data_IF_881645675765
#
_entry.id   IF_881645675765
#
_cell.length_a   1.000
_cell.length_b   1.000
_cell.length_c   1.000
_cell.angle_alpha   90.00
_cell.angle_beta   90.00
_cell.angle_gamma   90.00
#
_symmetry.space_group_name_H-M   'P 1'
#
loop_
_entity.id
_entity.type
_entity.pdbx_description
1 polymer ?
#
# COMPACT_ATOMS: atom_id res chain seq x y z
N UNK A 1 -7.88 -2.54 -5.26
CA UNK A 1 -8.18 -4.15 -4.77
C UNK A 1 -9.49 -4.16 -3.63
N UNK A 2 -10.96 -4.74 -4.25
CA UNK A 2 -11.37 -5.40 -3.29
C UNK A 2 -11.14 -6.50 -2.47
N UNK A 3 -11.08 -6.03 -0.94
CA UNK A 3 -10.64 -7.11 0.05
C UNK A 3 -11.65 -8.02 0.22
N UNK A 4 -11.63 -9.06 -0.64
CA UNK A 4 -12.46 -10.19 -0.58
C UNK A 4 -12.57 -11.16 0.62
N UNK A 5 -13.41 -11.42 1.95
CA UNK A 5 -13.45 -11.92 2.69
C UNK A 5 -12.77 -13.10 2.61
N UNK A 6 -12.29 -13.92 3.88
CA UNK A 6 -10.94 -14.70 3.34
C UNK A 6 -12.27 -16.00 3.67
N UNK A 7 -13.59 -15.86 4.08
CA UNK A 7 -14.92 -16.87 4.50
C UNK A 7 -15.16 -17.32 3.16
N UNK A 8 -14.82 -16.49 1.93
CA UNK A 8 -15.31 -16.38 0.96
C UNK A 8 -14.60 -16.93 -0.20
N UNK A 9 -13.98 -17.71 -0.34
CA UNK A 9 -12.45 -17.97 -1.17
C UNK A 9 -13.04 -18.63 -2.34
N UNK A 10 -14.21 -19.57 -2.46
CA UNK A 10 -14.44 -20.07 -3.25
C UNK A 10 -15.64 -19.23 -4.61
N UNK A 11 -14.93 -19.47 -6.07
CA UNK A 11 -16.23 -18.69 -7.26
C UNK A 11 -17.69 -19.08 -7.01
N UNK A 12 -18.65 -18.40 -7.07
CA UNK A 12 -19.91 -18.69 -7.13
C UNK A 12 -20.21 -18.81 -8.62
N UNK A 13 -21.46 -19.67 -8.70
CA UNK A 13 -21.67 -19.60 -10.00
C UNK A 13 -22.17 -20.75 -10.72
N UNK A 14 -22.94 -21.11 -12.20
CA UNK A 14 -23.29 -22.22 -12.36
C UNK A 14 -22.08 -22.95 -13.06
N UNK A 15 -21.02 -22.38 -13.31
CA UNK A 15 -19.66 -23.17 -13.25
C UNK A 15 -19.26 -24.47 -12.25
N UNK A 16 -19.56 -23.93 -10.99
CA UNK A 16 -19.48 -24.60 -9.83
C UNK A 16 -20.35 -26.07 -9.94
N UNK A 17 -21.62 -25.95 -10.34
CA UNK A 17 -22.56 -27.08 -10.29
C UNK A 17 -22.44 -27.70 -11.39
N UNK A 18 -22.08 -27.09 -12.78
CA UNK A 18 -21.41 -27.69 -14.02
C UNK A 18 -20.03 -28.92 -14.04
N UNK A 19 -19.48 -28.60 -12.85
CA UNK A 19 -18.25 -29.48 -12.45
C UNK A 19 -18.83 -30.25 -11.46
N UNK A 20 -19.42 -30.19 -10.36
CA UNK A 20 -20.02 -31.08 -10.00
C UNK A 20 -20.44 -31.77 -10.49
N UNK A 21 -21.00 -31.65 -11.59
CA UNK A 21 -21.90 -32.31 -12.55
C UNK A 21 -21.66 -33.91 -13.19
N UNK A 22 -20.41 -32.93 -13.58
CA UNK A 22 -18.82 -33.66 -14.30
C UNK A 22 -18.46 -34.26 -14.01
N UNK A 23 -18.01 -33.70 -12.48
CA UNK A 23 -16.81 -34.62 -11.40
C UNK A 23 -17.83 -36.30 -11.25
N UNK A 24 -19.43 -36.27 -11.36
CA UNK A 24 -20.45 -37.37 -10.70
C UNK A 24 -19.75 -38.40 -11.69
N UNK A 25 -20.09 -37.38 -12.72
CA UNK A 25 -20.30 -38.59 -14.32
C UNK A 25 -18.86 -39.25 -14.06
N UNK A 26 -17.87 -38.13 -14.39
CA UNK A 26 -16.33 -39.05 -14.43
C UNK A 26 -16.24 -40.25 -13.79
N UNK A 27 -16.50 -40.39 -12.33
CA UNK A 27 -16.41 -40.76 -11.04
C UNK A 27 -17.06 -42.08 -11.31
N UNK A 28 -18.45 -41.89 -11.69
CA UNK A 28 -19.31 -42.93 -12.14
C UNK A 28 -19.25 -44.02 -13.15
N UNK A 29 -18.39 -42.83 -14.34
CA UNK A 29 -17.87 -43.42 -15.43
C UNK A 29 -16.17 -44.52 -15.30
N UNK A 30 -15.54 -44.26 -14.71
CA UNK A 30 -14.51 -44.16 -13.94
C UNK A 30 -14.66 -45.78 -12.85
N UNK A 31 -15.44 -45.68 -12.33
CA UNK A 31 -16.05 -46.43 -11.04
C UNK A 31 -16.68 -47.82 -11.88
N UNK A 32 -17.38 -47.83 -13.17
CA UNK A 32 -18.23 -48.62 -14.07
C UNK A 32 -16.88 -49.22 -14.57
N UNK A 33 -15.93 -48.67 -15.17
CA UNK A 33 -14.56 -49.44 -15.61
C UNK A 33 -13.88 -50.23 -14.81
N UNK A 34 -13.51 -49.61 -13.81
CA UNK A 34 -12.88 -50.54 -12.67
C UNK A 34 -14.04 -51.63 -11.55
N UNK A 35 -15.06 -51.33 -12.05
CA UNK A 35 -15.53 -52.56 -11.42
C UNK A 35 -15.47 -54.04 -11.78
N UNK A 36 -15.02 -54.00 -12.97
CA UNK A 36 -14.49 -55.82 -13.24
C UNK A 36 -13.14 -55.86 -12.85
N UNK A 37 -12.40 -55.28 -12.35
CA UNK A 37 -11.05 -55.14 -11.91
C UNK A 37 -10.72 -55.03 -9.84
N UNK A 38 -11.79 -54.27 -9.85
CA UNK A 38 -11.56 -53.90 -8.26
C UNK A 38 -12.74 -54.80 -7.57
N UNK A 39 -13.65 -55.74 -7.65
CA UNK A 39 -14.94 -56.39 -7.35
C UNK A 39 -15.64 -55.17 -6.50
N UNK A 40 -16.29 -55.49 -5.58
CA UNK A 40 -17.41 -54.69 -4.61
C UNK A 40 -16.33 -53.80 -3.17
N UNK A 41 -15.26 -54.04 -3.77
CA UNK A 41 -15.03 -53.24 -2.48
C UNK A 41 -14.82 -52.09 -2.24
N UNK A 42 -14.71 -51.30 -1.22
CA UNK A 42 -15.17 -49.46 -1.36
C UNK A 42 -15.63 -48.49 -2.72
N UNK A 43 -17.21 -49.13 -2.86
CA UNK A 43 -17.67 -47.77 -3.81
C UNK A 43 -17.43 -46.56 -3.65
N UNK A 44 -17.29 -46.43 -2.11
CA UNK A 44 -17.18 -44.84 -2.59
C UNK A 44 -16.41 -44.13 -2.82
N UNK A 45 -14.98 -44.88 -3.09
CA UNK A 45 -13.44 -44.35 -3.31
C UNK A 45 -13.20 -43.37 -4.71
N UNK A 46 -13.64 -43.81 -5.21
CA UNK A 46 -14.02 -42.53 -6.53
C UNK A 46 -14.90 -41.63 -6.37
N UNK A 47 -15.87 -41.45 -6.15
CA UNK A 47 -16.60 -40.46 -5.38
C UNK A 47 -15.81 -39.48 -4.16
N UNK A 48 -15.17 -40.18 -3.21
CA UNK A 48 -14.51 -39.00 -2.46
C UNK A 48 -13.39 -38.68 -3.12
N UNK A 49 -12.49 -39.32 -4.14
CA UNK A 49 -11.54 -37.79 -5.11
C UNK A 49 -12.43 -37.32 -5.40
N UNK A 50 -13.87 -37.24 -6.09
CA UNK A 50 -14.43 -36.71 -6.80
C UNK A 50 -14.63 -34.98 -6.26
N UNK A 51 -15.54 -35.50 -4.79
CA UNK A 51 -15.76 -34.78 -4.04
C UNK A 51 -14.42 -33.61 -2.83
N UNK A 52 -13.30 -34.41 -3.53
CA UNK A 52 -12.14 -33.57 -2.99
C UNK A 52 -11.19 -32.77 -4.11
N UNK A 53 -11.87 -33.28 -5.09
CA UNK A 53 -11.14 -32.29 -6.35
C UNK A 53 -12.31 -30.69 -6.41
N UNK A 54 -13.49 -31.45 -6.19
CA UNK A 54 -14.83 -30.49 -6.45
C UNK A 54 -14.38 -29.51 -5.43
N UNK A 55 -13.90 -29.94 -4.44
CA UNK A 55 -14.07 -29.15 -3.00
C UNK A 55 -12.25 -28.27 -3.29
N UNK A 56 -11.53 -28.84 -3.92
CA UNK A 56 -10.14 -27.73 -4.09
C UNK A 56 -10.41 -26.49 -4.75
N UNK A 57 -11.61 -27.10 -6.07
CA UNK A 57 -11.71 -25.52 -6.98
C UNK A 57 -12.76 -24.91 -6.52
N UNK A 58 -14.09 -25.64 -6.01
CA UNK A 58 -15.01 -24.98 -6.36
C UNK A 58 -15.51 -24.54 -4.74
N UNK A 59 -15.24 -25.40 -3.73
CA UNK A 59 -15.64 -24.95 -2.48
C UNK A 59 -16.73 -26.06 -1.86
N UNK A 60 -16.97 -25.34 -0.57
CA UNK A 60 -17.65 -26.40 0.38
C UNK A 60 -19.04 -26.86 -0.27
N UNK A 61 -19.58 -26.22 -0.55
CA UNK A 61 -20.96 -26.43 -1.00
C UNK A 61 -21.41 -27.23 -1.96
N UNK A 62 -20.50 -27.03 -3.07
CA UNK A 62 -20.67 -27.87 -4.43
C UNK A 62 -20.24 -29.47 -3.76
N UNK A 63 -19.31 -29.30 -3.09
CA UNK A 63 -18.46 -30.48 -2.44
C UNK A 63 -19.25 -31.34 -1.82
N UNK A 64 -20.02 -30.85 -0.71
CA UNK A 64 -20.81 -31.77 0.11
C UNK A 64 -22.22 -32.44 -1.16
N UNK A 65 -22.58 -31.75 -2.05
CA UNK A 65 -23.69 -32.07 -2.94
C UNK A 65 -23.08 -33.11 -3.53
N UNK A 66 -21.63 -33.08 -4.03
CA UNK A 66 -21.01 -34.46 -5.07
C UNK A 66 -21.03 -35.77 -4.03
N UNK A 67 -20.85 -35.34 -2.47
CA UNK A 67 -20.59 -36.48 -1.04
C UNK A 67 -21.96 -36.98 -0.99
N UNK A 68 -22.96 -36.19 -0.59
CA UNK A 68 -24.51 -36.43 -0.88
C UNK A 68 -24.96 -37.55 -2.04
N UNK A 69 -24.88 -36.94 -3.21
CA UNK A 69 -25.19 -37.80 -4.12
C UNK A 69 -24.81 -39.01 -4.48
N UNK A 70 -22.88 -38.54 -4.57
CA UNK A 70 -22.36 -39.63 -4.63
C UNK A 70 -22.22 -41.01 -3.87
N UNK A 71 -23.21 -40.52 -2.48
CA UNK A 71 -23.28 -41.72 -1.88
C UNK A 71 -24.58 -42.27 -2.33
N UNK A 72 -25.48 -41.48 -2.56
CA UNK A 72 -26.89 -41.83 -2.99
C UNK A 72 -27.13 -42.84 -4.08
N UNK A 73 -26.07 -42.81 -5.11
CA UNK A 73 -25.42 -43.66 -6.52
C UNK A 73 -24.31 -44.26 -5.99
N UNK A 74 -23.72 -44.41 -5.47
CA UNK A 74 -23.03 -45.41 -4.67
C UNK A 74 -23.64 -46.63 -3.95
N UNK A 75 -24.71 -45.76 -3.26
CA UNK A 75 -25.93 -46.82 -2.75
C UNK A 75 -26.50 -47.73 -3.48
N UNK A 76 -26.74 -47.15 -4.36
CA UNK A 76 -27.79 -47.87 -5.50
C UNK A 76 -27.29 -48.16 -6.38
N UNK A 77 -25.84 -47.77 -7.50
CA UNK A 77 -25.53 -49.00 -7.94
C UNK A 77 -24.47 -49.82 -7.84
N UNK A 78 -23.82 -49.90 -6.45
CA UNK A 78 -22.96 -50.80 -6.32
C UNK A 78 -23.18 -51.56 -4.74
N UNK A 79 -23.79 -51.30 -4.24
CA UNK A 79 -24.29 -52.04 -2.90
C UNK A 79 -25.36 -53.20 -3.07
N UNK A 80 -24.89 -54.41 -3.18
CA UNK A 80 -26.40 -55.53 -3.43
C UNK A 80 -27.47 -55.72 -2.25
N UNK A 81 -29.05 -55.66 -2.86
CA UNK A 81 -29.32 -55.98 -3.81
C UNK A 81 -29.49 -54.72 -4.56
N UNK A 82 -28.66 -55.26 -6.21
CA UNK A 82 -28.63 -54.06 -6.47
C UNK A 82 -29.87 -53.17 -7.20
N UNK A 83 -30.54 -51.79 -6.98
CA UNK A 83 -31.90 -51.56 -7.35
C UNK A 83 -32.83 -52.03 -6.69
N UNK A 84 -32.82 -52.55 -5.21
CA UNK A 84 -34.20 -53.06 -4.38
C UNK A 84 -33.39 -52.11 -3.09
N UNK A 85 -34.44 -51.47 -2.50
CA UNK A 85 -34.04 -50.73 -0.75
C UNK A 85 -34.48 -52.14 0.04
N UNK A 86 -35.21 -52.88 0.19
CA UNK A 86 -36.08 -53.79 0.72
C UNK A 86 -34.96 -54.37 2.04
N UNK A 87 -34.15 -54.47 1.89
CA UNK A 87 -33.37 -55.31 2.95
C UNK A 87 -31.87 -54.35 3.12
N UNK A 88 -31.91 -53.87 4.25
CA UNK A 88 -30.83 -53.24 4.89
C UNK A 88 -29.16 -54.02 5.42
N UNK A 89 -28.26 -54.36 5.08
CA UNK A 89 -27.36 -55.22 5.35
C UNK A 89 -26.23 -54.20 6.19
N UNK A 90 -25.66 -54.70 6.68
CA UNK A 90 -24.04 -54.82 7.37
C UNK A 90 -23.17 -53.99 6.36
N UNK A 91 -23.21 -54.12 4.88
CA UNK A 91 -22.36 -53.27 4.22
C UNK A 91 -22.68 -52.35 3.69
N UNK A 92 -24.40 -51.61 3.75
CA UNK A 92 -24.67 -50.91 3.82
C UNK A 92 -25.11 -49.57 4.87
N UNK A 93 -24.94 -50.11 5.89
CA UNK A 93 -24.28 -49.70 7.42
C UNK A 93 -23.06 -49.48 7.14
N UNK A 94 -21.90 -50.10 6.63
CA UNK A 94 -20.39 -49.80 6.47
C UNK A 94 -20.20 -48.55 5.62
N UNK A 95 -21.16 -48.68 4.48
CA UNK A 95 -20.80 -47.52 3.51
C UNK A 95 -21.48 -46.19 3.87
N UNK A 96 -22.74 -46.39 4.45
CA UNK A 96 -23.39 -44.82 5.41
C UNK A 96 -22.55 -44.29 6.48
N UNK A 97 -21.76 -45.13 6.69
CA UNK A 97 -21.01 -44.23 7.83
C UNK A 97 -19.76 -43.94 7.51
N UNK A 98 -19.15 -45.15 6.87
CA UNK A 98 -17.73 -44.86 6.66
C UNK A 98 -17.54 -43.84 5.31
N UNK A 99 -17.83 -44.13 4.36
CA UNK A 99 -18.07 -43.25 3.50
C UNK A 99 -18.15 -41.68 3.70
N UNK A 100 -19.39 -41.08 4.28
CA UNK A 100 -19.19 -39.75 5.04
C UNK A 100 -17.80 -39.02 5.58
N UNK A 101 -17.73 -39.71 6.64
CA UNK A 101 -17.47 -39.63 8.00
C UNK A 101 -15.50 -39.63 6.99
N UNK A 102 -14.78 -40.42 6.56
CA UNK A 102 -14.00 -40.11 5.14
C UNK A 102 -13.87 -38.93 4.50
N UNK A 103 -14.67 -38.95 3.64
CA UNK A 103 -15.13 -37.99 3.09
C UNK A 103 -15.06 -36.68 3.67
N UNK A 104 -15.67 -36.38 4.43
CA UNK A 104 -16.39 -35.15 5.19
C UNK A 104 -14.79 -34.64 6.22
N UNK A 105 -14.16 -35.74 6.85
CA UNK A 105 -12.48 -35.53 7.01
C UNK A 105 -11.52 -35.04 6.05
N UNK A 106 -11.86 -35.58 5.15
CA UNK A 106 -11.05 -34.75 3.58
C UNK A 106 -11.85 -33.46 2.99
N UNK A 107 -13.06 -33.04 3.09
CA UNK A 107 -13.06 -31.95 2.68
C UNK A 107 -13.00 -30.94 3.74
N UNK A 108 -13.21 -31.37 5.06
CA UNK A 108 -12.72 -30.66 5.93
C UNK A 108 -11.31 -30.13 6.90
N UNK A 109 -9.90 -30.88 6.34
CA UNK A 109 -8.78 -30.75 5.54
C UNK A 109 -8.72 -29.77 4.97
N UNK A 110 -9.17 -30.39 3.48
CA UNK A 110 -8.89 -29.04 2.11
C UNK A 110 -9.65 -28.02 2.76
N UNK A 111 -10.86 -27.77 3.33
CA UNK A 111 -11.11 -26.34 3.47
C UNK A 111 -10.08 -25.55 4.59
N UNK A 112 -9.81 -26.05 5.57
CA UNK A 112 -8.78 -25.74 6.64
C UNK A 112 -7.93 -24.97 5.85
N UNK A 113 -7.21 -26.12 5.21
CA UNK A 113 -5.63 -25.88 4.15
C UNK A 113 -5.75 -25.04 3.45
N UNK A 114 -7.05 -24.48 2.46
CA UNK A 114 -7.33 -23.54 1.45
C UNK A 114 -7.94 -22.24 2.41
N UNK A 115 -8.47 -21.79 3.35
CA UNK A 115 -8.42 -20.94 4.08
C UNK A 115 -6.90 -20.85 4.65
N UNK A 116 -6.51 -21.31 5.30
CA UNK A 116 -4.73 -20.47 5.66
C UNK A 116 -4.57 -20.30 4.87
N UNK A 117 -4.34 -20.83 3.75
CA UNK A 117 -3.42 -20.49 2.03
C UNK A 117 -3.87 -19.07 1.47
N UNK A 118 -5.58 -19.20 1.78
CA UNK A 118 -6.23 -17.91 1.33
C UNK A 118 -5.79 -16.56 2.24
N UNK A 119 -5.39 -16.90 3.83
CA UNK A 119 -5.16 -15.70 4.45
C UNK A 119 -3.89 -15.30 4.31
N UNK A 120 -3.11 -16.52 4.39
CA UNK A 120 -1.32 -16.29 4.42
C UNK A 120 -1.29 -15.06 3.05
N UNK A 121 -1.65 -15.89 1.73
CA UNK A 121 -1.78 -14.95 0.94
C UNK A 121 -2.15 -13.21 0.58
N UNK A 122 -3.37 -13.13 1.23
CA UNK A 122 -3.91 -12.05 1.72
C UNK A 122 -3.06 -11.06 2.39
N UNK A 123 -2.38 -11.89 3.64
CA UNK A 123 -1.55 -10.81 4.55
C UNK A 123 -0.39 -10.42 3.49
N UNK A 124 0.36 -11.70 2.80
CA UNK A 124 1.46 -11.04 1.93
C UNK A 124 1.43 -10.29 1.01
N UNK A 125 0.31 -10.11 0.48
CA UNK A 125 -0.04 -9.13 -0.40
C UNK A 125 -0.30 -7.69 -0.14
N UNK A 126 -0.69 -7.60 1.51
CA UNK A 126 -1.08 -6.39 2.76
C UNK A 126 0.65 -5.54 2.43
N UNK A 127 1.42 -7.10 3.24
CA UNK A 127 2.66 -6.74 3.56
C UNK A 127 3.32 -6.08 2.42
N UNK A 128 3.51 -6.57 1.19
CA UNK A 128 4.03 -5.78 0.02
C UNK A 128 3.13 -4.41 -0.48
N UNK A 129 2.03 -4.61 -0.61
CA UNK A 129 1.79 -3.01 -0.41
C UNK A 129 1.90 -1.91 0.25
N UNK A 130 2.23 -2.64 1.77
CA UNK A 130 3.00 -1.52 2.99
C UNK A 130 4.25 -1.24 2.84
N UNK A 131 4.78 -2.05 2.33
CA UNK A 131 6.11 -2.04 2.01
C UNK A 131 6.71 -1.01 0.64
N UNK A 132 6.46 -1.03 -0.05
CA UNK A 132 6.01 -0.24 -1.00
C UNK A 132 5.63 1.16 -0.86
N UNK A 133 4.17 1.58 0.06
CA UNK A 133 4.39 2.56 0.50
C UNK A 133 5.95 3.46 1.04
N UNK A 134 6.04 2.35 2.01
CA UNK A 134 7.24 2.88 3.11
C UNK A 134 8.70 3.38 2.18
N UNK A 135 8.89 2.44 0.96
CA UNK A 135 9.76 2.36 0.19
C UNK A 135 9.64 4.27 -0.51
N UNK A 136 8.53 4.42 -0.69
CA UNK A 136 8.00 5.30 -1.66
C UNK A 136 8.17 6.93 -0.98
N UNK A 137 7.65 6.79 0.52
CA UNK A 137 7.63 7.91 1.94
C UNK A 137 9.30 8.43 2.25
N UNK A 138 9.97 6.71 2.19
CA UNK A 138 11.54 7.35 2.08
C UNK A 138 12.10 7.93 1.41
N UNK A 139 11.54 7.09 0.19
CA UNK A 139 12.58 8.03 -1.60
C UNK A 139 12.46 9.32 -1.44
N UNK A 140 10.70 9.61 -1.21
CA UNK A 140 10.38 11.54 -0.70
C UNK A 140 11.35 11.98 0.30
N UNK A 141 11.50 11.57 1.13
CA UNK A 141 11.97 12.19 2.14
C UNK A 141 13.54 12.50 2.63
N UNK A 142 14.13 11.73 1.07
CA UNK A 142 15.49 11.73 0.70
C UNK A 142 16.21 12.47 -0.18
N UNK A 143 14.63 12.69 -0.93
CA UNK A 143 14.60 13.78 -2.08
C UNK A 143 14.57 15.25 -1.44
N UNK A 144 13.90 15.24 -0.84
CA UNK A 144 13.84 16.89 0.50
C UNK A 144 14.83 17.08 1.17
N UNK A 145 15.12 15.84 1.76
CA UNK A 145 17.17 16.24 2.67
C UNK A 145 17.46 16.72 1.45
N UNK A 146 17.62 15.79 0.24
CA UNK A 146 19.00 16.28 -0.85
C UNK A 146 18.75 18.01 -1.50
N UNK A 147 17.14 18.41 -1.38
CA UNK A 147 17.04 19.52 -1.73
C UNK A 147 17.67 20.67 -1.00
N UNK A 148 17.47 20.39 0.52
CA UNK A 148 18.10 21.32 1.59
C UNK A 148 19.67 21.34 1.66
N UNK A 149 20.23 19.97 1.57
CA UNK A 149 21.67 20.21 1.32
C UNK A 149 22.20 20.78 1.05
N UNK A 150 21.37 20.64 -0.79
CA UNK A 150 22.04 21.25 -2.02
C UNK A 150 21.95 22.78 -1.83
N UNK A 151 20.46 23.74 -1.31
CA UNK A 151 20.59 24.61 -1.19
C UNK A 151 21.68 25.34 0.11
N UNK A 152 21.63 24.46 1.06
CA UNK A 152 22.66 25.03 1.74
C UNK A 152 24.28 24.83 1.93
N UNK A 153 24.12 23.94 0.77
CA UNK A 153 25.81 24.01 0.02
C UNK A 153 26.17 25.19 -0.89
N UNK A 154 24.67 25.90 -2.02
CA UNK A 154 24.86 26.45 -2.51
C UNK A 154 25.15 28.32 -1.71
N UNK A 155 24.01 28.32 -0.72
CA UNK A 155 24.50 29.29 0.17
C UNK A 155 25.38 29.73 0.86
N UNK A 156 25.84 28.58 1.36
CA UNK A 156 27.45 28.81 2.17
C UNK A 156 28.73 28.97 0.73
N UNK A 157 28.32 28.60 -0.32
CA UNK A 157 29.57 28.99 -1.77
C UNK A 157 29.15 30.28 -2.00
N UNK A 158 28.26 30.95 -2.12
CA UNK A 158 27.79 32.12 -2.64
C UNK A 158 28.35 33.12 -1.38
N UNK A 159 28.03 33.04 -0.51
CA UNK A 159 28.62 33.71 0.94
C UNK A 159 29.99 33.54 1.46
N UNK A 160 30.59 32.66 0.69
CA UNK A 160 32.05 32.92 0.34
C UNK A 160 33.02 34.07 -0.76
N UNK A 161 32.20 34.20 -2.00
CA UNK A 161 33.02 34.85 -2.91
C UNK A 161 32.81 35.96 -3.30
N UNK A 162 31.20 36.58 -2.58
CA UNK A 162 30.72 37.95 -3.12
C UNK A 162 31.10 38.75 -1.26
N UNK A 163 32.54 39.25 -1.13
CA UNK A 163 32.34 40.35 -0.30
C UNK A 163 31.87 41.32 0.11
N UNK A 164 30.65 41.69 -0.56
CA UNK A 164 30.15 42.95 -1.12
C UNK A 164 28.25 42.82 -0.63
N UNK A 165 27.86 42.10 0.11
CA UNK A 165 26.34 41.55 0.52
C UNK A 165 26.44 41.90 2.05
N UNK A 166 25.28 42.57 2.36
CA UNK A 166 24.81 43.11 3.84
C UNK A 166 23.84 42.39 4.12
N UNK A 167 23.21 41.34 3.36
CA UNK A 167 21.95 40.48 4.08
C UNK A 167 21.08 39.45 2.85
N UNK A 168 20.98 38.74 3.07
CA UNK A 168 20.26 37.64 1.87
C UNK A 168 18.61 36.95 2.92
N UNK A 169 17.56 37.97 2.02
CA UNK A 169 15.96 37.35 2.67
C UNK A 169 16.17 36.20 1.42
N UNK A 170 15.48 35.51 2.50
CA UNK A 170 14.19 33.87 1.11
C UNK A 170 12.91 34.90 1.45
N UNK A 171 12.40 34.64 -0.12
CA UNK A 171 11.09 35.34 -0.52
C UNK A 171 10.25 33.92 -0.69
N UNK A 172 9.38 34.12 0.16
CA UNK A 172 8.42 33.15 0.18
C UNK A 172 7.54 33.22 -0.95
N UNK A 173 7.36 31.79 -1.94
CA UNK A 173 6.27 32.03 -2.59
C UNK A 173 4.82 32.08 -2.57
N UNK A 174 4.76 32.45 -1.57
CA UNK A 174 2.99 32.21 -1.20
C UNK A 174 2.47 33.71 0.20
N UNK A 175 2.71 34.81 -0.52
CA UNK A 175 1.45 36.05 0.65
C UNK A 175 0.14 35.83 -0.27
N UNK A 176 -0.41 35.07 -1.36
CA UNK A 176 -1.46 36.09 -1.93
C UNK A 176 -2.17 34.77 -2.59
N UNK A 177 -2.42 33.41 -1.15
CA UNK A 177 -3.84 32.49 -1.17
C UNK A 177 -4.79 32.92 -0.15
N UNK A 178 -5.48 33.65 -0.22
CA UNK A 178 -7.10 33.48 0.76
C UNK A 178 -7.24 32.03 1.23
N UNK A 179 -7.17 32.31 2.87
CA UNK A 179 -7.23 30.84 3.44
C UNK A 179 -8.60 30.60 3.43
N UNK A 180 -8.92 29.40 3.03
CA UNK A 180 -10.56 28.60 3.21
C UNK A 180 -9.81 27.92 3.86
N UNK A 181 -10.91 27.88 5.32
CA UNK A 181 -10.67 26.76 6.47
C UNK A 181 -9.90 25.60 6.16
N UNK A 182 -9.17 25.24 7.84
CA UNK A 182 -9.51 24.65 8.49
C UNK A 182 -8.38 24.56 9.74
N UNK A 183 -8.95 25.21 11.01
CA UNK A 183 -8.87 24.70 12.45
C UNK A 183 -6.81 24.47 12.86
N UNK A 184 -6.54 25.37 13.74
CA UNK A 184 -5.57 25.36 14.17
C UNK A 184 -4.78 24.31 15.38
N UNK A 185 -4.21 23.42 14.89
CA UNK A 185 -3.34 22.88 16.14
C UNK A 185 -1.59 22.81 15.77
N UNK A 186 -0.66 23.08 16.23
CA UNK A 186 0.33 22.74 16.79
C UNK A 186 1.04 23.90 15.41
N UNK A 187 0.86 25.68 15.39
CA UNK A 187 1.49 26.29 15.02
C UNK A 187 2.87 26.48 15.43
N UNK A 188 3.92 25.89 15.23
CA UNK A 188 5.26 26.16 15.26
C UNK A 188 5.02 27.89 14.96
N UNK A 189 6.21 28.78 16.04
CA UNK A 189 6.04 29.96 15.95
C UNK A 189 6.49 30.82 14.39
N UNK A 190 5.84 30.97 14.06
CA UNK A 190 6.33 31.73 12.44
C UNK A 190 7.44 32.90 12.57
N UNK A 191 8.87 31.92 12.51
CA UNK A 191 9.91 32.89 12.09
C UNK A 191 9.80 33.84 11.63
N UNK A 192 9.80 35.08 11.67
CA UNK A 192 10.08 36.12 10.89
C UNK A 192 10.98 36.38 10.18
N UNK A 193 10.65 36.32 9.06
CA UNK A 193 11.97 36.22 7.69
C UNK A 193 13.29 35.92 8.29
N UNK A 194 13.48 34.82 7.77
CA UNK A 194 14.97 33.82 8.21
C UNK A 194 15.57 34.91 7.48
N UNK A 195 16.43 35.94 8.00
CA UNK A 195 17.40 36.78 7.68
C UNK A 195 18.78 36.16 8.22
N UNK A 196 19.23 35.32 6.80
CA UNK A 196 20.99 34.94 6.63
C UNK A 196 22.03 36.36 6.59
N UNK A 197 22.58 36.42 7.72
CA UNK A 197 23.27 38.00 7.64
C UNK A 197 24.89 37.62 7.22
N UNK A 198 25.24 39.13 6.10
CA UNK A 198 26.39 38.76 5.97
C UNK A 198 27.73 39.53 6.33
N UNK A 199 28.37 39.26 5.77
CA UNK A 199 29.82 40.05 5.91
C UNK A 199 29.66 41.01 6.90
N UNK A 200 28.81 42.09 5.73
CA UNK A 200 28.86 43.51 6.13
C UNK A 200 27.63 43.89 7.01
N UNK A 201 26.79 42.69 7.86
CA UNK A 201 25.66 42.74 8.68
C UNK A 201 25.77 43.74 9.48
N UNK A 202 26.88 44.04 10.39
CA UNK A 202 27.19 44.27 11.88
C UNK A 202 27.97 45.90 11.43
N UNK A 203 27.61 46.44 10.16
CA UNK A 203 28.70 47.25 9.70
C UNK A 203 27.38 48.50 9.72
N UNK A 204 26.30 47.55 9.16
CA UNK A 204 24.66 48.38 8.90
C UNK A 204 23.77 49.10 10.32
N UNK A 205 23.44 50.22 9.99
CA UNK A 205 22.62 50.41 11.44
C UNK A 205 21.44 49.68 11.44
N UNK A 206 21.36 49.42 12.46
CA UNK A 206 19.86 47.99 13.18
C UNK A 206 18.41 48.83 12.82
N UNK A 207 18.46 50.54 12.54
CA UNK A 207 17.12 50.63 12.31
C UNK A 207 17.05 51.10 10.89
N UNK A 208 17.82 50.98 9.93
CA UNK A 208 17.96 50.57 8.65
C UNK A 208 17.55 49.35 8.12
N UNK A 209 18.01 48.63 8.80
CA UNK A 209 17.72 46.74 8.77
C UNK A 209 16.48 46.39 8.65
N UNK A 210 15.81 46.88 9.93
CA UNK A 210 14.52 46.75 10.54
C UNK A 210 13.75 47.42 9.13
N UNK A 211 13.56 48.01 9.06
CA UNK A 211 12.72 48.82 7.96
C UNK A 211 12.94 48.13 6.57
N UNK A 212 14.01 47.72 6.06
CA UNK A 212 14.42 46.89 4.90
C UNK A 212 13.91 45.74 5.15
N UNK A 213 14.02 44.77 6.05
CA UNK A 213 13.17 43.64 6.16
C UNK A 213 11.90 43.22 5.99
N UNK A 214 11.59 44.65 6.53
CA UNK A 214 9.70 44.66 6.20
C UNK A 214 9.28 44.96 4.39
N UNK A 215 10.41 45.46 4.24
CA UNK A 215 9.90 46.30 2.59
C UNK A 215 10.95 46.37 1.29
N UNK A 216 11.69 45.44 1.57
CA UNK A 216 12.51 45.19 0.16
C UNK A 216 12.07 45.50 -1.16
N UNK A 217 12.64 46.01 -1.87
CA UNK A 217 12.49 46.12 -3.58
C UNK A 217 13.66 45.94 -4.26
N UNK A 218 13.34 45.09 -5.08
CA UNK A 218 14.97 45.33 -6.39
C UNK A 218 15.34 46.71 -6.63
N UNK A 219 16.15 46.85 -6.33
CA UNK A 219 16.41 48.42 -6.43
C UNK A 219 17.64 48.91 -5.82
N UNK A 220 18.01 50.51 -6.17
CA UNK A 220 18.75 50.91 -5.03
C UNK A 220 18.44 51.27 -3.65
N UNK A 221 18.60 51.49 -2.72
CA UNK A 221 18.30 51.51 -1.04
C UNK A 221 19.63 52.36 -0.41
N UNK A 222 19.13 53.09 0.03
CA UNK A 222 20.23 54.15 0.79
C UNK A 222 20.01 53.48 1.84
N UNK A 223 21.70 52.99 3.24
CA UNK A 223 21.48 52.43 4.06
C UNK A 223 22.77 53.00 4.80
N UNK A 224 22.50 53.43 6.21
CA UNK A 224 23.76 53.93 7.13
C UNK A 224 24.88 52.88 7.11
N UNK A 225 25.86 53.02 6.97
CA UNK A 225 26.93 52.24 7.29
C UNK A 225 27.94 52.82 8.27
N UNK A 226 28.16 51.81 9.20
CA UNK A 226 29.59 52.79 10.05
C UNK A 226 30.89 52.36 9.25
N UNK A 227 31.67 53.54 9.29
CA UNK A 227 32.80 53.46 8.01
C UNK A 227 33.99 53.39 9.67
N UNK A 228 34.77 52.82 8.79
CA UNK A 228 36.00 52.59 10.17
C UNK A 228 36.38 53.82 10.96
N UNK A 229 36.37 54.75 10.73
CA UNK A 229 35.46 56.28 11.59
C UNK A 229 34.63 56.56 12.89
N UNK A 230 34.00 55.89 12.96
CA UNK A 230 32.93 55.55 13.86
C UNK A 230 31.57 56.42 13.62
N UNK A 231 32.06 57.22 12.45
CA UNK A 231 30.70 57.89 11.90
C UNK A 231 29.49 57.20 10.59
N UNK A 232 28.59 57.68 11.21
CA UNK A 232 27.78 56.39 10.07
C UNK A 232 27.45 57.35 9.04
N UNK A 233 27.88 56.87 7.36
CA UNK A 233 27.59 57.05 6.05
C UNK A 233 26.79 56.72 5.39
N UNK A 234 25.97 57.44 5.14
CA UNK A 234 24.84 56.73 3.98
C UNK A 234 25.87 56.71 2.96
N UNK A 235 25.36 55.17 2.87
CA UNK A 235 25.86 54.01 1.41
C UNK A 235 24.85 53.41 0.13
N UNK A 236 25.14 53.79 -0.95
CA UNK A 236 24.16 53.42 -1.41
C UNK A 236 24.09 51.70 -1.73
N UNK A 237 23.01 50.98 -1.80
CA UNK A 237 23.24 49.52 -1.90
C UNK A 237 22.09 48.93 -3.21
N UNK A 238 22.55 48.51 -3.74
CA UNK A 238 21.96 47.83 -5.07
C UNK A 238 21.00 46.07 -4.33
N UNK A 239 19.80 46.17 -4.44
CA UNK A 239 18.97 45.29 -3.63
C UNK A 239 18.93 44.02 -5.36
N UNK A 240 19.18 43.15 -5.47
CA UNK A 240 19.09 41.86 -6.20
C UNK A 240 18.24 40.77 -6.00
N UNK A 241 17.33 40.41 -7.07
CA UNK A 241 16.90 39.75 -6.69
C UNK A 241 17.11 37.91 -7.55
N UNK A 242 17.34 37.10 -7.11
CA UNK A 242 17.93 35.75 -8.08
C UNK A 242 16.96 34.94 -7.83
N UNK A 243 16.51 34.19 -8.87
CA UNK A 243 15.37 33.16 -8.75
C UNK A 243 16.20 31.92 -8.85
N UNK A 244 15.77 30.77 -7.96
CA UNK A 244 16.14 29.64 -7.71
C UNK A 244 15.76 28.66 -7.88
N UNK A 245 15.45 27.23 -7.69
CA UNK A 245 14.95 26.01 -7.87
C UNK A 245 14.15 25.66 -6.74
N UNK A 246 15.07 26.54 -5.76
CA UNK A 246 14.33 26.45 -3.78
C UNK A 246 13.61 27.61 -4.22
N UNK A 247 13.55 28.53 -4.23
CA UNK A 247 12.74 30.06 -4.22
C UNK A 247 13.33 30.86 -4.84
N UNK A 248 12.75 32.59 -4.68
CA UNK A 248 13.40 33.27 -5.04
C UNK A 248 13.92 34.40 -3.68
N UNK A 249 15.34 34.72 -3.97
CA UNK A 249 16.07 35.27 -2.72
C UNK A 249 16.36 36.81 -2.99
N UNK A 250 15.92 37.70 -2.15
CA UNK A 250 16.99 39.23 -2.21
C UNK A 250 18.04 39.45 -1.40
N UNK A 251 18.90 39.86 -2.57
CA UNK A 251 20.54 39.98 -1.75
C UNK A 251 20.78 41.61 -1.84
N UNK A 252 20.72 42.28 -0.43
CA UNK A 252 21.35 43.65 -0.69
C UNK A 252 22.63 43.60 -0.96
N UNK A 253 23.72 44.57 -1.94
CA UNK A 253 24.83 44.45 -1.69
C UNK A 253 25.49 46.32 -1.88
N UNK A 254 26.37 46.42 -0.93
CA UNK A 254 26.22 47.54 -1.52
C UNK A 254 27.01 48.28 -2.95
N UNK A 255 26.49 49.24 -2.99
CA UNK A 255 26.83 49.80 -4.15
C UNK A 255 28.65 50.58 -4.63
N UNK A 256 29.09 50.15 -5.30
CA UNK A 256 30.26 50.56 -5.73
C UNK A 256 30.07 52.16 -6.29
#
# INVERSE_FOLDING_TARGET
MEVQNARRWAPRGTRAWLAAAAALAIASGVRLLLHPFIGPFLPGSAFCIAASLVEYFFGLAPALTVMLLGLCIADYLFVPPYADITVFDRADLALLISYPLVTLLVIVLIERLRRSQFRAELIASVAQSRYEMLLRHDNERLLARRAVDETHRLLRHLSHHHKTFIFIQALERNALQPADDLKPQSALPRLPNEIAPGPRFADADPDDIARLSKGLWPGSHRVRMKSGDGAAKLTECVCERFTTHAGDFLVLRIGA
#
